data_IF_692048847334
#
_entry.id   IF_692048847334
#
_cell.length_a   1.000
_cell.length_b   1.000
_cell.length_c   1.000
_cell.angle_alpha   90.00
_cell.angle_beta   90.00
_cell.angle_gamma   90.00
#
_symmetry.space_group_name_H-M   'P 1'
#
loop_
_entity.id
_entity.type
_entity.pdbx_description
1 polymer ?
#
# COMPACT_ATOMS: atom_id res chain seq x y z
N UNK A 1 14.28 58.42 -12.71
CA UNK A 1 13.41 57.29 -12.86
C UNK A 1 12.37 57.87 -12.91
N UNK A 2 11.52 57.72 -13.84
CA UNK A 2 9.97 58.15 -13.46
C UNK A 2 9.42 57.50 -12.28
N UNK A 3 8.01 58.14 -11.60
CA UNK A 3 7.41 57.84 -10.94
C UNK A 3 6.51 56.37 -10.89
N UNK A 4 6.27 56.47 -12.27
CA UNK A 4 5.43 55.38 -12.39
C UNK A 4 6.13 53.72 -12.18
N UNK A 5 7.76 53.56 -12.78
CA UNK A 5 8.73 53.24 -13.00
C UNK A 5 9.24 51.96 -11.26
N UNK A 6 9.34 53.01 -10.57
CA UNK A 6 9.44 52.83 -8.94
C UNK A 6 8.05 52.11 -8.48
N UNK A 7 6.92 52.16 -8.84
CA UNK A 7 5.98 51.51 -8.12
C UNK A 7 6.07 50.26 -8.97
N UNK A 8 5.95 50.05 -9.95
CA UNK A 8 6.24 48.40 -11.19
C UNK A 8 7.49 47.97 -10.42
N UNK A 9 8.52 48.43 -9.71
CA UNK A 9 9.28 47.78 -9.78
C UNK A 9 9.37 47.11 -8.25
N UNK A 10 8.71 48.02 -7.09
CA UNK A 10 8.81 48.21 -6.15
C UNK A 10 7.70 46.66 -5.77
N UNK A 11 6.78 46.56 -6.56
CA UNK A 11 5.51 45.67 -6.53
C UNK A 11 6.05 44.26 -7.44
N UNK A 12 7.04 44.47 -8.18
CA UNK A 12 7.52 42.91 -8.76
C UNK A 12 8.60 42.49 -7.50
N UNK A 13 9.53 43.47 -6.55
CA UNK A 13 10.28 43.06 -5.66
C UNK A 13 9.43 42.59 -4.85
N UNK A 14 8.20 42.79 -3.92
CA UNK A 14 7.58 42.06 -3.26
C UNK A 14 6.76 40.80 -3.75
N UNK A 15 6.46 40.98 -4.83
CA UNK A 15 6.33 39.57 -5.61
C UNK A 15 7.52 38.42 -5.48
N UNK A 16 8.28 38.77 -5.78
CA UNK A 16 9.80 38.08 -5.47
C UNK A 16 10.11 38.06 -3.96
N UNK A 17 9.84 38.81 -3.08
CA UNK A 17 10.05 38.23 -1.67
C UNK A 17 8.65 37.56 -0.91
N UNK A 18 7.60 37.69 -1.35
CA UNK A 18 6.49 36.56 -1.14
C UNK A 18 6.91 35.28 -1.73
N UNK A 19 7.63 35.24 -3.26
CA UNK A 19 8.06 33.70 -3.41
C UNK A 19 8.96 33.06 -2.40
N UNK A 20 9.92 33.67 -1.55
CA UNK A 20 10.62 33.52 -1.19
C UNK A 20 9.93 32.67 0.21
N UNK A 21 9.05 33.63 1.36
CA UNK A 21 8.57 33.02 2.08
C UNK A 21 8.05 31.90 2.36
N UNK A 22 7.02 32.08 0.75
CA UNK A 22 6.48 30.04 0.42
C UNK A 22 7.42 28.68 -0.03
N UNK A 23 8.70 29.53 -0.16
CA UNK A 23 9.94 28.53 -0.19
C UNK A 23 10.61 28.10 0.84
N UNK A 24 10.34 28.76 2.28
CA UNK A 24 10.85 28.29 3.68
C UNK A 24 10.07 27.01 3.93
N UNK A 25 10.12 25.82 3.25
CA UNK A 25 9.78 24.89 4.31
C UNK A 25 10.62 24.30 5.17
N UNK A 26 10.48 24.55 6.56
CA UNK A 26 11.25 24.34 7.52
C UNK A 26 12.09 22.75 7.61
N UNK A 27 13.10 22.24 7.08
CA UNK A 27 13.53 21.49 6.80
C UNK A 27 14.08 21.01 8.92
N UNK A 28 12.73 19.93 8.81
CA UNK A 28 12.86 19.19 10.27
C UNK A 28 14.16 18.56 10.77
N UNK A 29 15.34 18.11 9.84
CA UNK A 29 16.35 17.57 10.26
C UNK A 29 16.91 18.37 11.44
N UNK A 30 17.30 19.57 11.05
CA UNK A 30 17.64 20.81 11.92
C UNK A 30 17.21 20.45 13.61
N UNK A 31 16.03 20.04 13.63
CA UNK A 31 15.74 19.82 15.41
C UNK A 31 15.45 18.07 15.44
N UNK A 32 16.40 17.47 15.09
CA UNK A 32 16.81 15.80 14.61
C UNK A 32 16.65 15.47 16.37
N UNK A 33 17.57 16.06 17.15
CA UNK A 33 17.98 15.85 18.78
C UNK A 33 16.70 16.27 19.71
N UNK A 34 15.75 16.96 19.29
CA UNK A 34 14.76 17.46 19.85
C UNK A 34 13.60 16.36 19.51
N UNK A 35 13.56 15.69 18.11
CA UNK A 35 12.53 14.89 18.21
C UNK A 35 13.03 13.37 18.76
N UNK A 36 14.00 13.47 18.15
CA UNK A 36 14.90 11.92 19.25
C UNK A 36 14.51 11.97 20.82
N UNK A 37 14.82 12.93 21.49
CA UNK A 37 14.63 13.07 22.80
C UNK A 37 12.93 12.76 23.12
N UNK A 38 12.17 13.37 21.99
CA UNK A 38 10.68 13.71 21.90
C UNK A 38 10.11 11.97 21.64
N UNK A 39 11.04 11.44 21.31
CA UNK A 39 10.39 9.85 20.84
C UNK A 39 10.51 8.88 22.42
N UNK A 40 11.40 9.59 23.31
CA UNK A 40 11.23 8.65 24.44
C UNK A 40 9.97 9.04 25.16
N UNK A 41 9.47 10.00 25.56
CA UNK A 41 8.62 9.88 25.64
C UNK A 41 7.04 9.98 25.48
N UNK A 42 7.74 9.68 24.11
CA UNK A 42 6.62 8.74 23.08
C UNK A 42 6.71 6.80 23.50
N UNK A 43 7.97 6.56 23.66
CA UNK A 43 7.88 4.95 24.13
C UNK A 43 7.58 5.46 25.79
N UNK A 44 7.60 5.57 26.03
CA UNK A 44 6.95 5.94 27.95
C UNK A 44 5.22 5.76 28.00
N UNK A 45 5.22 6.75 27.00
CA UNK A 45 3.01 6.86 26.90
C UNK A 45 2.99 5.60 26.12
N UNK A 46 3.33 4.55 25.46
CA UNK A 46 3.08 3.52 24.97
C UNK A 46 3.13 2.61 25.77
N UNK A 47 3.81 2.53 27.26
CA UNK A 47 4.25 1.57 28.14
C UNK A 47 3.01 2.21 28.81
N UNK A 48 2.83 3.10 29.07
CA UNK A 48 1.61 3.73 29.91
C UNK A 48 -0.23 3.45 30.07
N UNK A 49 0.49 3.03 28.27
CA UNK A 49 -1.23 2.85 28.05
C UNK A 49 -1.55 1.42 27.20
N UNK A 50 -0.39 0.67 28.11
CA UNK A 50 -0.40 -1.17 27.71
C UNK A 50 0.15 -1.33 26.22
N UNK A 51 0.39 -0.44 25.18
CA UNK A 51 0.89 -0.12 23.70
C UNK A 51 2.13 -1.05 24.41
N UNK A 52 2.91 -0.65 25.18
CA UNK A 52 4.45 -1.06 25.21
C UNK A 52 5.06 -2.15 25.22
N UNK A 53 4.13 -3.45 25.75
CA UNK A 53 4.23 -4.90 25.71
C UNK A 53 4.04 -5.20 24.33
N UNK A 54 3.58 -4.12 23.06
CA UNK A 54 3.50 -5.02 21.81
C UNK A 54 4.20 -4.18 20.86
N UNK A 55 4.58 -3.15 21.52
CA UNK A 55 5.41 -1.99 20.23
C UNK A 55 6.52 -1.55 21.04
N UNK A 56 8.21 -1.69 20.96
CA UNK A 56 8.68 -0.92 21.05
C UNK A 56 9.41 0.37 20.33
N UNK A 57 9.59 1.39 20.30
CA UNK A 57 10.48 2.40 19.94
C UNK A 57 11.66 1.89 19.30
N UNK A 58 12.07 1.71 17.66
CA UNK A 58 13.24 0.79 17.37
C UNK A 58 14.22 2.11 16.62
N UNK A 59 13.55 2.92 16.31
CA UNK A 59 14.32 4.16 15.25
C UNK A 59 13.38 5.31 15.44
N UNK A 60 13.89 6.54 15.13
CA UNK A 60 13.37 7.67 14.94
C UNK A 60 14.13 8.19 13.83
N UNK A 61 13.39 8.29 12.75
CA UNK A 61 13.94 8.99 11.58
C UNK A 61 13.23 10.75 10.97
N UNK A 62 14.20 11.41 10.70
CA UNK A 62 13.84 12.81 10.75
C UNK A 62 14.19 13.01 9.34
N UNK A 63 13.07 13.75 8.32
CA UNK A 63 13.19 14.31 7.03
C UNK A 63 13.21 15.39 6.46
N UNK A 64 13.14 16.12 5.63
CA UNK A 64 13.31 17.48 5.31
C UNK A 64 11.86 18.20 5.97
N UNK A 65 10.55 16.96 5.75
CA UNK A 65 9.08 17.24 5.93
C UNK A 65 8.59 16.27 6.66
N UNK A 66 9.06 15.64 7.52
CA UNK A 66 8.05 14.52 8.01
C UNK A 66 8.93 14.00 9.43
N UNK A 67 8.66 13.31 10.25
CA UNK A 67 9.44 12.21 11.36
C UNK A 67 8.60 11.68 11.51
N UNK A 68 9.26 10.11 11.64
CA UNK A 68 8.68 8.41 11.40
C UNK A 68 9.25 8.50 12.50
N UNK A 69 8.37 7.53 13.41
CA UNK A 69 8.39 6.94 14.71
C UNK A 69 8.76 5.14 13.68
N UNK A 70 9.62 4.44 14.19
CA UNK A 70 9.65 2.78 13.63
C UNK A 70 9.23 2.23 14.88
N UNK A 71 8.41 1.59 15.33
CA UNK A 71 7.95 1.14 16.31
C UNK A 71 8.00 -0.62 15.83
N UNK A 72 9.02 -1.58 16.35
CA UNK A 72 9.48 -2.87 16.28
C UNK A 72 8.15 -3.50 17.33
N UNK A 73 7.59 -4.54 16.73
CA UNK A 73 6.43 -5.59 17.52
C UNK A 73 7.18 -6.38 18.13
N UNK A 74 6.98 -6.79 19.32
CA UNK A 74 7.36 -7.57 20.33
C UNK A 74 7.72 -9.13 19.32
N UNK A 75 7.20 -9.30 18.20
CA UNK A 75 6.77 -10.65 17.94
C UNK A 75 8.00 -11.05 16.86
N UNK A 76 8.49 -12.31 17.07
CA UNK A 76 9.27 -12.82 16.07
C UNK A 76 8.98 -14.22 15.64
N UNK A 77 9.80 -14.89 14.58
CA UNK A 77 9.66 -16.47 13.96
C UNK A 77 8.80 -15.53 12.37
N UNK A 78 8.35 -17.19 11.92
CA UNK A 78 7.95 -16.77 10.79
C UNK A 78 6.51 -16.20 10.40
N UNK A 79 5.36 -16.53 11.58
CA UNK A 79 4.40 -16.25 11.42
C UNK A 79 4.25 -14.39 12.14
N UNK A 80 5.00 -13.75 12.50
CA UNK A 80 5.17 -12.72 13.35
C UNK A 80 4.48 -11.51 12.56
N UNK A 81 4.00 -11.34 11.36
CA UNK A 81 3.56 -10.60 10.40
C UNK A 81 2.48 -11.16 10.86
N UNK A 82 1.18 -12.30 10.49
CA UNK A 82 0.25 -12.35 11.27
C UNK A 82 -0.37 -12.48 12.65
N UNK A 83 1.10 -12.34 13.30
CA UNK A 83 0.78 -12.11 14.74
C UNK A 83 0.74 -10.61 14.88
N UNK A 84 1.55 -9.61 14.01
CA UNK A 84 1.00 -8.11 14.41
C UNK A 84 -0.11 -7.72 13.88
N UNK A 85 -0.78 -8.30 12.43
CA UNK A 85 -2.19 -8.38 12.08
C UNK A 85 -3.26 -8.60 12.91
N UNK A 86 -3.12 -9.82 13.48
CA UNK A 86 -3.97 -10.23 14.64
C UNK A 86 -4.17 -9.32 15.51
N UNK A 87 -2.98 -8.62 16.53
CA UNK A 87 -3.00 -8.00 17.72
C UNK A 87 -3.13 -6.68 17.15
N UNK A 88 -2.87 -6.49 16.22
CA UNK A 88 -3.06 -4.47 15.52
C UNK A 88 -5.05 -4.51 15.25
N UNK A 89 -5.49 -5.62 14.96
CA UNK A 89 -7.13 -5.71 14.51
C UNK A 89 -7.75 -5.44 16.15
N UNK A 90 -7.41 -6.27 17.03
CA UNK A 90 -7.84 -6.49 18.09
C UNK A 90 -7.73 -5.29 19.46
N UNK A 91 -6.56 -5.06 18.96
CA UNK A 91 -6.22 -3.59 20.17
C UNK A 91 -7.26 -2.53 19.30
N UNK A 92 -6.73 -2.29 18.30
CA UNK A 92 -7.76 -1.22 17.54
C UNK A 92 -9.50 -1.36 17.89
N UNK A 93 -10.23 -2.69 17.76
CA UNK A 93 -10.71 -3.03 18.50
C UNK A 93 -10.87 -2.82 19.91
N UNK A 94 -10.33 -2.98 20.30
CA UNK A 94 -10.70 -2.83 22.40
C UNK A 94 -10.37 -1.70 22.30
N UNK A 95 -9.31 -0.71 22.14
CA UNK A 95 -9.92 0.52 22.21
C UNK A 95 -11.04 1.50 22.13
N UNK A 96 -11.19 1.00 20.56
CA UNK A 96 -12.90 1.66 20.26
C UNK A 96 -13.56 1.41 21.20
N UNK A 97 -13.91 -0.20 21.38
CA UNK A 97 -15.33 -0.57 22.39
C UNK A 97 -15.06 0.27 24.20
N UNK A 98 -13.70 0.81 24.25
CA UNK A 98 -13.42 1.42 25.62
C UNK A 98 -13.57 2.88 25.83
N UNK A 99 -13.45 3.59 24.51
CA UNK A 99 -13.34 4.95 24.21
C UNK A 99 -14.22 5.93 23.13
N UNK A 100 -14.61 5.07 22.08
CA UNK A 100 -15.07 5.32 21.20
C UNK A 100 -14.48 5.72 20.50
N UNK A 101 -13.14 5.69 20.12
CA UNK A 101 -11.86 6.68 19.45
C UNK A 101 -11.50 5.40 18.52
N UNK A 102 -10.71 5.81 17.60
CA UNK A 102 -9.99 4.86 16.71
C UNK A 102 -8.34 4.92 17.03
N UNK A 103 -7.84 4.14 17.36
CA UNK A 103 -6.63 3.82 17.98
C UNK A 103 -5.36 4.47 17.31
N UNK A 104 -5.48 4.37 15.61
CA UNK A 104 -4.74 4.80 15.00
C UNK A 104 -4.38 6.38 15.15
N UNK A 105 -6.05 7.05 15.40
CA UNK A 105 -5.94 8.46 15.35
C UNK A 105 -5.24 8.96 16.79
N UNK A 106 -5.51 8.26 18.09
CA UNK A 106 -5.25 8.47 18.77
C UNK A 106 -3.39 8.78 19.24
N UNK A 107 -2.96 7.49 18.31
CA UNK A 107 -1.36 7.31 18.54
C UNK A 107 -0.77 8.01 17.54
N UNK A 108 -1.28 8.43 16.33
CA UNK A 108 -0.67 9.60 15.32
C UNK A 108 -0.86 11.15 16.38
N UNK A 109 -1.95 11.36 16.78
CA UNK A 109 -2.29 12.96 17.47
C UNK A 109 -1.67 12.92 18.67
N UNK A 110 -0.86 11.62 19.60
CA UNK A 110 -0.05 11.59 20.47
C UNK A 110 1.20 12.25 20.17
N UNK A 111 1.55 11.40 19.00
CA UNK A 111 3.12 11.44 18.37
C UNK A 111 3.25 13.08 17.93
N UNK A 112 2.48 13.88 16.89
CA UNK A 112 2.49 14.78 16.46
C UNK A 112 2.19 16.06 18.06
N UNK A 113 1.20 15.60 19.18
CA UNK A 113 1.75 16.20 19.89
C UNK A 113 2.81 16.24 20.83
N UNK A 114 3.34 15.34 20.89
CA UNK A 114 4.82 15.25 21.70
C UNK A 114 5.78 15.81 21.04
N UNK A 115 5.76 15.82 19.57
CA UNK A 115 6.70 16.49 18.94
C UNK A 115 6.34 17.74 18.15
N UNK A 116 5.58 18.43 18.37
CA UNK A 116 5.05 19.47 17.68
C UNK A 116 5.16 19.53 16.49
N UNK A 117 4.49 18.71 15.86
CA UNK A 117 4.56 18.21 14.64
C UNK A 117 2.89 18.76 14.32
N UNK A 118 3.06 19.58 12.82
CA UNK A 118 1.25 18.88 11.75
C UNK A 118 1.43 17.60 11.36
N UNK A 119 0.12 17.37 11.85
CA UNK A 119 -0.34 16.06 11.76
C UNK A 119 0.23 14.58 10.25
N UNK A 120 0.69 15.97 9.22
CA UNK A 120 1.05 15.49 7.67
C UNK A 120 2.17 15.38 7.54
N UNK A 121 2.83 16.22 8.99
CA UNK A 121 4.66 15.62 8.70
C UNK A 121 4.78 14.30 9.68
N UNK A 122 3.29 14.01 10.24
CA UNK A 122 4.17 12.59 10.89
C UNK A 122 3.46 11.14 10.69
N UNK A 123 4.06 10.42 10.94
CA UNK A 123 4.04 9.29 10.59
C UNK A 123 4.57 8.04 11.72
N UNK A 124 3.97 6.71 11.77
CA UNK A 124 4.21 5.75 12.56
C UNK A 124 4.45 4.62 11.81
N UNK A 125 5.99 3.74 11.85
CA UNK A 125 4.86 2.39 11.14
C UNK A 125 5.87 1.65 12.54
N UNK A 126 4.76 0.45 12.67
CA UNK A 126 4.78 -0.56 13.39
C UNK A 126 5.07 -1.79 12.59
N UNK A 127 6.30 -2.59 12.49
CA UNK A 127 6.63 -3.12 12.11
C UNK A 127 7.05 -4.35 13.09
N UNK A 128 7.53 -5.55 12.01
CA UNK A 128 7.96 -6.80 12.29
C UNK A 128 9.34 -7.31 11.38
N UNK A 129 10.46 -7.76 12.51
CA UNK A 129 12.01 -7.38 11.98
C UNK A 129 12.23 -8.91 10.35
N UNK A 130 12.31 -8.81 9.87
CA UNK A 130 12.59 -9.84 8.64
C UNK A 130 11.08 -10.19 8.22
N UNK A 131 9.87 -9.53 7.96
CA UNK A 131 8.84 -9.96 7.31
C UNK A 131 8.86 -8.47 6.95
N UNK A 132 7.89 -9.02 5.36
CA UNK A 132 7.65 -7.45 4.57
C UNK A 132 6.28 -7.17 5.21
N UNK A 133 5.41 -7.45 5.99
CA UNK A 133 4.46 -7.09 6.95
C UNK A 133 4.47 -6.23 7.71
N UNK A 134 3.98 -4.61 7.84
CA UNK A 134 3.77 -3.63 8.28
C UNK A 134 2.91 -2.41 7.94
N UNK A 135 2.51 -1.70 9.47
CA UNK A 135 1.23 -1.17 9.15
C UNK A 135 1.53 0.43 9.17
N UNK A 136 1.21 1.36 8.49
CA UNK A 136 1.75 2.79 8.35
C UNK A 136 0.72 2.95 8.82
N UNK A 137 0.89 4.28 9.70
CA UNK A 137 0.04 5.15 10.35
C UNK A 137 0.37 6.51 10.11
N UNK A 138 -0.03 7.84 9.03
CA UNK A 138 0.26 9.07 8.84
C UNK A 138 -0.85 9.95 8.59
N UNK A 139 -0.16 11.43 8.90
CA UNK A 139 -1.03 12.04 8.48
C UNK A 139 -1.67 12.28 6.70
N UNK A 140 -2.84 12.65 6.52
CA UNK A 140 -3.34 12.67 5.37
C UNK A 140 -4.30 14.31 5.37
N UNK A 141 -4.03 14.90 3.93
CA UNK A 141 -4.40 15.91 3.94
C UNK A 141 -6.08 15.71 3.22
N UNK A 142 -6.86 15.76 2.81
CA UNK A 142 -8.59 15.71 2.03
C UNK A 142 -9.18 17.05 1.85
N UNK A 143 -8.85 18.09 1.10
CA UNK A 143 -8.81 19.18 1.03
C UNK A 143 -8.93 20.26 2.25
N UNK A 144 -9.92 20.83 2.97
CA UNK A 144 -8.83 21.74 4.30
C UNK A 144 -8.97 20.52 5.88
N UNK A 145 -9.02 19.45 5.81
CA UNK A 145 -9.24 18.46 6.72
C UNK A 145 -7.76 17.89 6.58
N UNK A 146 -7.27 17.55 7.77
CA UNK A 146 -6.13 16.86 8.27
C UNK A 146 -6.85 15.93 9.11
N UNK A 147 -6.63 14.37 8.64
CA UNK A 147 -7.04 13.15 9.45
C UNK A 147 -6.01 12.34 9.31
N UNK A 148 -5.81 11.88 10.87
CA UNK A 148 -4.97 10.12 10.80
C UNK A 148 -5.75 9.22 9.41
N UNK A 149 -4.72 8.61 8.71
CA UNK A 149 -5.14 7.29 8.53
C UNK A 149 -4.14 6.19 8.60
N UNK A 150 -4.92 4.87 8.28
CA UNK A 150 -3.61 3.67 8.19
C UNK A 150 -4.05 2.74 7.21
N UNK A 151 -2.85 2.14 7.10
CA UNK A 151 -2.97 1.25 5.82
C UNK A 151 -1.91 0.17 6.33
N UNK A 152 -2.46 -1.35 5.89
CA UNK A 152 -1.48 -2.22 5.88
C UNK A 152 -0.79 -2.43 4.65
N UNK A 153 0.45 -3.34 4.99
CA UNK A 153 1.14 -2.82 4.00
C UNK A 153 1.78 -4.66 4.11
N UNK A 154 2.37 -4.92 2.97
CA UNK A 154 2.88 -6.30 2.72
C UNK A 154 1.43 -7.13 3.59
N UNK A 155 0.04 -6.70 2.89
CA UNK A 155 -1.14 -7.29 2.74
C UNK A 155 -0.50 -8.17 1.37
N UNK A 156 0.62 -8.78 1.11
CA UNK A 156 0.95 -10.24 0.59
C UNK A 156 -0.77 -10.90 0.69
N UNK A 157 -1.65 -10.78 -0.14
CA UNK A 157 -2.40 -11.87 -0.17
C UNK A 157 -2.08 -13.40 -0.10
N UNK A 158 -3.23 -14.40 0.27
CA UNK A 158 -2.13 -15.87 -0.07
C UNK A 158 -0.75 -16.17 -0.37
N UNK A 159 -1.15 -15.67 -2.05
CA UNK A 159 0.06 -16.00 -2.54
C UNK A 159 0.37 -14.13 -2.92
N UNK A 160 2.16 -14.26 -2.60
CA UNK A 160 2.80 -12.58 -3.17
C UNK A 160 3.81 -12.75 -3.47
N UNK A 161 4.58 -11.68 -4.08
CA UNK A 161 5.96 -11.79 -5.11
C UNK A 161 5.97 -10.59 -5.61
N UNK A 162 7.48 -10.61 -6.37
CA UNK A 162 7.67 -9.37 -6.62
C UNK A 162 8.23 -9.73 -8.56
N UNK A 163 7.91 -9.10 -9.05
CA UNK A 163 8.21 -9.95 -10.46
C UNK A 163 9.14 -8.58 -11.09
N UNK A 164 10.58 -8.69 -11.10
CA UNK A 164 11.74 -8.16 -11.61
C UNK A 164 11.80 -7.96 -12.79
N UNK A 165 11.65 -7.13 -13.51
CA UNK A 165 12.19 -7.44 -15.35
C UNK A 165 13.39 -6.20 -15.20
N UNK A 166 14.46 -6.57 -15.42
CA UNK A 166 15.36 -5.52 -16.32
C UNK A 166 15.10 -4.66 -17.29
N UNK A 167 15.64 -3.91 -17.82
CA UNK A 167 15.05 -2.63 -18.89
C UNK A 167 15.57 -3.60 -19.75
N UNK A 168 16.56 -4.10 -20.28
CA UNK A 168 17.06 -4.99 -21.29
C UNK A 168 16.06 -5.95 -21.54
N UNK A 169 15.39 -6.87 -20.68
CA UNK A 169 14.51 -8.38 -20.82
C UNK A 169 13.17 -7.26 -20.94
N UNK A 170 12.82 -6.32 -20.83
CA UNK A 170 11.30 -5.71 -21.15
C UNK A 170 11.00 -5.41 -22.01
N UNK A 171 9.61 -5.88 -22.89
CA UNK A 171 9.57 -5.59 -24.41
C UNK A 171 9.79 -4.11 -24.52
N UNK A 172 10.00 -3.67 -26.07
CA UNK A 172 10.11 -2.57 -26.41
C UNK A 172 8.89 -1.54 -26.37
N UNK A 173 7.42 -2.12 -26.61
CA UNK A 173 6.25 -1.58 -26.26
C UNK A 173 6.38 -0.89 -25.02
N UNK A 174 7.12 -1.05 -23.91
CA UNK A 174 6.89 -0.57 -22.91
C UNK A 174 8.10 0.13 -22.06
N UNK A 175 9.18 -0.04 -23.45
CA UNK A 175 10.13 1.33 -23.02
C UNK A 175 9.72 2.73 -23.38
N UNK A 176 9.94 3.72 -22.34
CA UNK A 176 9.80 4.90 -22.90
C UNK A 176 10.74 6.11 -23.42
N UNK A 177 10.13 6.49 -24.66
CA UNK A 177 11.04 7.05 -25.60
C UNK A 177 12.05 8.19 -25.48
N UNK A 178 11.93 8.55 -23.88
CA UNK A 178 12.74 9.76 -23.26
C UNK A 178 13.86 8.80 -22.94
N UNK A 179 14.84 9.39 -23.75
CA UNK A 179 16.08 9.42 -23.50
C UNK A 179 16.42 10.16 -22.16
N UNK A 180 16.50 9.45 -20.75
CA UNK A 180 16.98 10.70 -19.58
C UNK A 180 18.27 11.02 -20.37
N UNK A 181 19.20 12.02 -19.59
CA UNK A 181 20.41 12.56 -19.78
C UNK A 181 21.39 11.88 -19.82
N UNK A 182 21.28 10.65 -19.26
CA UNK A 182 22.16 9.21 -19.70
C UNK A 182 21.78 8.23 -20.58
N UNK A 183 22.31 7.65 -21.64
CA UNK A 183 21.44 7.18 -22.46
C UNK A 183 20.63 5.74 -22.56
N UNK A 184 20.31 5.62 -21.55
CA UNK A 184 19.29 4.71 -21.23
C UNK A 184 17.93 4.73 -20.95
N UNK A 185 17.16 4.02 -21.93
CA UNK A 185 15.44 4.05 -22.02
C UNK A 185 14.81 3.50 -20.38
N UNK A 186 14.11 4.68 -19.94
CA UNK A 186 13.20 4.47 -19.17
C UNK A 186 12.12 3.57 -18.93
N UNK A 187 11.39 3.32 -18.38
CA UNK A 187 9.81 2.29 -18.49
C UNK A 187 8.94 3.44 -18.07
N UNK A 188 8.15 3.23 -19.46
CA UNK A 188 6.52 3.98 -19.59
C UNK A 188 5.79 2.89 -18.38
N UNK A 189 5.81 3.24 -17.22
CA UNK A 189 4.99 2.84 -16.08
C UNK A 189 3.39 3.02 -16.54
N UNK A 190 3.19 4.55 -17.03
CA UNK A 190 1.10 4.34 -17.30
C UNK A 190 1.02 3.01 -18.41
N UNK A 191 1.66 2.93 -19.30
CA UNK A 191 1.45 1.85 -20.78
C UNK A 191 1.60 0.38 -19.78
N UNK A 192 2.82 0.34 -19.21
CA UNK A 192 2.94 -0.98 -18.15
C UNK A 192 1.52 -1.36 -17.49
N UNK A 193 0.78 -0.08 -16.75
CA UNK A 193 -0.51 -0.25 -15.67
C UNK A 193 -1.17 -0.73 -16.80
N UNK A 194 -1.89 -0.04 -17.53
CA UNK A 194 -2.63 -0.46 -18.42
C UNK A 194 -2.76 -1.48 -19.43
N UNK A 195 -1.75 -2.07 -19.54
CA UNK A 195 -1.26 -3.60 -20.26
C UNK A 195 -1.14 -4.64 -18.79
N UNK A 196 -1.16 -4.33 -17.85
CA UNK A 196 -1.32 -5.29 -16.56
C UNK A 196 -2.88 -5.43 -16.23
N UNK A 197 -3.36 -4.22 -16.35
CA UNK A 197 -4.74 -4.27 -16.01
C UNK A 197 -5.25 -4.99 -17.25
N UNK A 198 -5.03 -4.84 -18.40
CA UNK A 198 -5.78 -5.57 -19.61
C UNK A 198 -5.02 -7.03 -19.72
N UNK A 199 -4.14 -7.73 -19.26
CA UNK A 199 -4.16 -8.92 -18.67
C UNK A 199 -5.15 -9.53 -17.56
N UNK A 200 -5.22 -8.77 -16.71
CA UNK A 200 -6.20 -9.48 -15.62
C UNK A 200 -7.20 -8.99 -16.36
N UNK A 201 -7.96 -8.21 -16.94
CA UNK A 201 -9.29 -8.68 -17.13
C UNK A 201 -9.18 -9.81 -18.56
N UNK A 202 -8.70 -9.90 -19.49
CA UNK A 202 -8.26 -10.51 -20.52
C UNK A 202 -8.61 -12.35 -20.07
N UNK A 203 -7.61 -12.06 -18.88
CA UNK A 203 -7.61 -13.56 -18.42
C UNK A 203 -9.11 -13.61 -17.15
N UNK A 204 -9.69 -13.28 -16.83
CA UNK A 204 -10.98 -13.57 -16.15
C UNK A 204 -12.32 -13.04 -16.95
N UNK A 205 -12.06 -12.28 -18.01
CA UNK A 205 -13.50 -11.87 -18.51
C UNK A 205 -14.49 -13.27 -19.09
N UNK A 206 -13.78 -14.44 -19.29
CA UNK A 206 -14.68 -15.19 -19.85
C UNK A 206 -14.57 -16.73 -19.31
N UNK A 207 -14.40 -16.20 -17.90
CA UNK A 207 -14.00 -17.50 -16.59
C UNK A 207 -15.50 -17.34 -15.08
N UNK A 208 -16.45 -17.02 -15.80
CA UNK A 208 -17.67 -17.46 -15.63
C UNK A 208 -18.31 -18.74 -15.57
N UNK A 209 -19.70 -18.93 -15.51
CA UNK A 209 -20.44 -20.40 -15.33
C UNK A 209 -20.77 -20.32 -17.03
N UNK A 210 -20.33 -21.47 -17.60
CA UNK A 210 -20.85 -21.86 -19.33
C UNK A 210 -22.34 -21.18 -19.90
N UNK A 211 -23.19 -21.01 -18.68
CA UNK A 211 -24.43 -20.36 -19.37
C UNK A 211 -24.98 -19.43 -18.55
N UNK A 212 -24.79 -19.01 -17.35
CA UNK A 212 -25.51 -18.02 -16.32
C UNK A 212 -25.10 -16.91 -15.75
N UNK A 213 -23.64 -16.77 -15.36
CA UNK A 213 -22.60 -15.71 -14.97
C UNK A 213 -21.75 -15.30 -15.69
N UNK A 214 -21.47 -14.30 -16.12
CA UNK A 214 -20.10 -13.47 -16.59
C UNK A 214 -19.28 -13.36 -15.13
N UNK A 215 -18.07 -13.30 -15.21
CA UNK A 215 -17.22 -13.15 -14.19
C UNK A 215 -17.52 -11.57 -13.87
N UNK A 216 -17.09 -11.07 -12.90
CA UNK A 216 -17.53 -9.95 -12.44
C UNK A 216 -16.67 -9.27 -11.80
N UNK A 217 -15.74 -8.10 -12.62
CA UNK A 217 -14.90 -7.57 -12.29
C UNK A 217 -14.28 -6.24 -12.25
N UNK A 218 -14.34 -6.03 -11.07
CA UNK A 218 -14.32 -4.17 -9.69
C UNK A 218 -12.63 -3.93 -9.84
N UNK A 219 -12.57 -2.88 -10.37
CA UNK A 219 -11.24 -2.51 -10.51
C UNK A 219 -11.15 -1.16 -9.66
N UNK A 220 -10.56 -0.85 -8.42
CA UNK A 220 -10.06 0.14 -7.60
C UNK A 220 -8.93 1.03 -8.12
N UNK A 221 -8.55 2.16 -8.16
CA UNK A 221 -7.37 3.00 -7.82
C UNK A 221 -6.87 3.33 -7.05
N UNK A 222 -5.90 2.86 -5.89
CA UNK A 222 -5.75 3.48 -4.81
C UNK A 222 -4.95 4.53 -5.02
N UNK A 223 -3.74 4.92 -5.55
CA UNK A 223 -2.68 5.91 -5.80
C UNK A 223 -2.50 5.17 -7.07
N UNK A 224 -1.65 6.41 -7.85
CA UNK A 224 -1.50 6.10 -9.22
C UNK A 224 -0.66 4.94 -10.25
N UNK A 225 0.29 4.42 -9.32
CA UNK A 225 0.41 2.81 -9.70
C UNK A 225 -0.36 1.94 -9.06
N UNK A 226 -0.84 1.84 -7.94
CA UNK A 226 -1.24 0.81 -7.14
C UNK A 226 -3.12 0.58 -7.70
N UNK A 227 -3.17 -0.47 -7.52
CA UNK A 227 -4.69 -1.17 -8.11
C UNK A 227 -4.60 -2.05 -7.46
N UNK A 228 -6.14 -2.54 -7.04
CA UNK A 228 -6.79 -4.02 -6.79
C UNK A 228 -7.70 -4.46 -7.53
N UNK A 229 -7.90 -5.49 -8.14
CA UNK A 229 -8.81 -6.05 -8.51
C UNK A 229 -9.51 -7.15 -7.70
N UNK A 230 -11.03 -6.95 -7.99
CA UNK A 230 -11.72 -7.85 -7.40
C UNK A 230 -12.87 -8.39 -8.07
N UNK A 231 -12.86 -9.85 -8.56
CA UNK A 231 -13.12 -11.13 -9.38
C UNK A 231 -13.86 -11.65 -8.55
N UNK A 232 -15.39 -11.79 -8.97
CA UNK A 232 -16.15 -12.57 -8.49
C UNK A 232 -17.27 -13.34 -9.51
N UNK A 233 -17.98 -14.06 -9.10
CA UNK A 233 -18.94 -14.84 -10.39
C UNK A 233 -17.78 -16.04 -11.23
N UNK A 234 -16.92 -16.05 -10.79
CA UNK A 234 -15.87 -16.55 -11.39
C UNK A 234 -16.13 -18.85 -10.64
N UNK A 235 -16.02 -19.28 -12.17
CA UNK A 235 -16.05 -20.79 -11.47
C UNK A 235 -15.26 -21.73 -11.74
N UNK A 236 -14.44 -22.92 -11.29
CA UNK A 236 -14.08 -23.50 -11.96
C UNK A 236 -11.99 -23.05 -12.58
N UNK A 237 -12.26 -22.18 -11.56
CA UNK A 237 -10.75 -21.29 -12.27
C UNK A 237 -9.50 -22.04 -11.38
N UNK A 238 -9.76 -22.01 -10.11
CA UNK A 238 -8.74 -22.74 -9.00
C UNK A 238 -9.12 -24.21 -9.17
N UNK A 239 -10.49 -24.50 -8.81
CA UNK A 239 -11.24 -25.64 -8.27
C UNK A 239 -11.66 -26.68 -9.50
N UNK A 240 -10.79 -26.58 -10.73
CA UNK A 240 -11.34 -26.78 -11.78
C UNK A 240 -12.31 -28.50 -11.47
N UNK A 241 -12.52 -29.48 -10.60
CA UNK A 241 -13.00 -30.47 -10.56
C UNK A 241 -14.41 -30.01 -9.50
N UNK A 242 -14.28 -29.14 -9.20
CA UNK A 242 -15.78 -28.74 -8.06
C UNK A 242 -16.28 -27.71 -8.80
N UNK A 243 -17.60 -27.96 -8.30
CA UNK A 243 -18.92 -26.96 -8.72
C UNK A 243 -19.07 -25.56 -7.65
N UNK A 244 -18.11 -25.18 -7.68
CA UNK A 244 -17.58 -24.05 -6.44
C UNK A 244 -17.79 -22.45 -7.64
N UNK A 245 -18.17 -21.28 -7.10
CA UNK A 245 -18.24 -20.06 -6.78
C UNK A 245 -16.90 -19.63 -6.32
N UNK A 246 -15.83 -18.79 -7.13
CA UNK A 246 -14.53 -18.41 -6.53
C UNK A 246 -14.29 -16.95 -6.38
N UNK A 247 -13.89 -16.10 -5.63
CA UNK A 247 -13.85 -15.22 -5.36
C UNK A 247 -12.04 -14.51 -5.33
N UNK A 248 -11.42 -13.91 -6.43
CA UNK A 248 -10.19 -13.50 -6.41
C UNK A 248 -10.20 -11.93 -5.99
N UNK A 249 -9.13 -11.73 -4.68
CA UNK A 249 -8.92 -10.00 -4.71
C UNK A 249 -7.06 -10.03 -4.92
N UNK A 250 -7.08 -9.04 -6.19
CA UNK A 250 -5.47 -9.07 -6.39
C UNK A 250 -4.81 -7.43 -6.56
N UNK A 251 -4.09 -7.24 -5.61
CA UNK A 251 -3.56 -5.89 -5.13
C UNK A 251 -2.14 -5.75 -5.99
N UNK A 252 -2.06 -5.05 -6.72
CA UNK A 252 -0.91 -4.81 -7.44
C UNK A 252 -0.29 -3.48 -7.07
N UNK A 253 1.29 -3.29 -7.45
CA UNK A 253 2.08 -1.59 -7.29
C UNK A 253 3.28 -1.54 -8.10
N UNK A 254 3.10 -0.79 -8.91
CA UNK A 254 4.11 -0.56 -9.54
C UNK A 254 5.01 0.16 -10.02
N UNK A 255 6.75 0.28 -9.82
CA UNK A 255 7.27 1.26 -9.77
C UNK A 255 8.68 0.95 -10.72
N UNK A 256 9.23 1.54 -11.15
CA UNK A 256 10.79 1.76 -11.65
C UNK A 256 11.52 1.64 -10.73
N UNK A 257 12.46 0.42 -11.01
CA UNK A 257 13.09 -0.03 -9.42
C UNK A 257 14.78 0.35 -10.46
N UNK A 258 15.31 0.16 -9.53
CA UNK A 258 17.08 0.47 -10.41
C UNK A 258 17.65 -0.03 -11.31
N UNK A 259 17.31 -1.01 -11.71
CA UNK A 259 17.60 -1.70 -13.32
C UNK A 259 16.36 -2.04 -14.03
N UNK A 260 15.18 -1.70 -13.49
CA UNK A 260 13.96 -1.41 -14.66
C UNK A 260 12.47 -1.69 -13.82
N UNK A 261 11.87 -2.68 -14.35
CA UNK A 261 9.91 -2.65 -14.06
C UNK A 261 10.20 -3.47 -12.83
N UNK A 262 9.25 -3.17 -11.31
CA UNK A 262 9.02 -3.99 -10.63
C UNK A 262 7.81 -3.80 -10.19
N UNK A 263 7.20 -5.24 -9.83
CA UNK A 263 5.48 -5.38 -9.62
C UNK A 263 5.78 -6.53 -8.93
N UNK A 264 5.03 -5.30 -7.53
CA UNK A 264 4.74 -6.07 -6.49
C UNK A 264 2.98 -6.72 -6.66
N UNK A 265 2.83 -7.45 -6.01
CA UNK A 265 1.18 -8.04 -5.93
C UNK A 265 1.42 -9.12 -4.76
N UNK A 266 -0.28 -8.98 -4.32
CA UNK A 266 -1.12 -9.77 -3.28
C UNK A 266 -2.52 -10.58 -4.09
N UNK A 267 -2.34 -11.79 -3.50
CA UNK A 267 -3.34 -12.53 -4.38
C UNK A 267 -4.06 -13.53 -2.97
N UNK A 268 -5.65 -12.86 -3.05
CA UNK A 268 -6.39 -13.41 -2.16
C UNK A 268 -7.43 -13.99 -2.59
N UNK A 269 -7.59 -15.02 -2.05
CA UNK A 269 -9.22 -15.59 -2.69
C UNK A 269 -10.28 -16.65 -1.85
N UNK A 270 -11.61 -16.66 -2.13
CA UNK A 270 -12.04 -16.85 -0.98
C UNK A 270 -12.83 -18.39 -2.34
N UNK A 271 -13.90 -19.59 -1.46
CA UNK A 271 -14.85 -20.58 -2.65
C UNK A 271 -16.25 -20.44 -1.99
N UNK A 272 -16.90 -20.64 -2.55
CA UNK A 272 -17.95 -21.03 -1.46
C UNK A 272 -19.21 -22.10 -2.71
N UNK A 273 -19.80 -22.48 -1.62
CA UNK A 273 -21.02 -24.10 -2.64
C UNK A 273 -22.15 -22.99 -3.41
N UNK A 274 -22.27 -23.51 -4.42
CA UNK A 274 -23.31 -22.79 -5.57
C UNK A 274 -23.37 -23.38 -6.74
N UNK A 275 -24.05 -24.13 -6.86
CA UNK A 275 -24.42 -25.30 -8.13
C UNK A 275 -25.00 -23.99 -9.40
N UNK A 276 -25.72 -23.34 -8.93
CA UNK A 276 -26.40 -22.23 -10.08
C UNK A 276 -26.05 -20.89 -9.90
N UNK A 277 -26.46 -20.22 -8.40
CA UNK A 277 -25.72 -18.97 -8.16
C UNK A 277 -24.93 -19.03 -7.11
N UNK A 278 -23.83 -18.09 -7.85
CA UNK A 278 -22.64 -17.29 -6.61
C UNK A 278 -23.25 -17.06 -5.52
N UNK A 279 -22.53 -17.49 -4.43
CA UNK A 279 -23.15 -16.93 -2.78
C UNK A 279 -22.96 -15.91 -2.72
N UNK A 280 -23.69 -14.75 -1.85
CA UNK A 280 -23.65 -13.65 -1.85
C UNK A 280 -22.40 -12.99 -1.20
N UNK A 281 -21.89 -11.91 -1.92
CA UNK A 281 -20.89 -10.96 -1.20
C UNK A 281 -20.76 -11.04 0.50
N UNK A 282 -21.48 -10.85 0.89
CA UNK A 282 -21.62 -10.68 2.44
C UNK A 282 -22.33 -11.60 3.27
N UNK A 283 -22.17 -12.98 2.69
CA UNK A 283 -22.58 -14.21 3.39
C UNK A 283 -21.27 -15.12 3.99
N UNK A 284 -21.37 -15.79 4.46
CA UNK A 284 -20.41 -16.42 6.01
C UNK A 284 -20.63 -17.72 4.89
N UNK A 285 -20.96 -17.66 3.69
CA UNK A 285 -21.28 -18.97 2.51
C UNK A 285 -20.44 -18.86 2.22
N UNK A 286 -18.79 -18.07 1.59
CA UNK A 286 -17.58 -17.97 1.22
C UNK A 286 -16.58 -18.59 2.21
N UNK A 287 -15.97 -19.66 2.11
CA UNK A 287 -14.69 -20.30 2.52
C UNK A 287 -13.37 -19.40 1.87
N UNK A 288 -12.23 -19.66 3.26
CA UNK A 288 -11.10 -19.02 2.84
C UNK A 288 -10.31 -20.70 1.71
N UNK A 289 -9.81 -20.13 0.88
CA UNK A 289 -8.68 -21.22 0.15
C UNK A 289 -7.66 -21.05 1.48
N UNK A 290 -6.94 -20.40 1.95
CA UNK A 290 -6.38 -20.44 2.89
C UNK A 290 -5.93 -21.69 4.14
N UNK A 291 -7.15 -21.48 4.63
CA UNK A 291 -7.18 -22.69 6.08
C UNK A 291 -8.13 -23.96 5.12
N UNK A 292 -7.83 -23.83 4.08
CA UNK A 292 -9.23 -24.94 3.21
C UNK A 292 -7.95 -25.85 2.84
N UNK A 293 -8.16 -27.47 2.40
CA UNK A 293 -7.67 -28.30 1.58
C UNK A 293 -7.28 -28.00 0.29
N UNK A 294 -7.77 -26.88 0.19
CA UNK A 294 -7.55 -26.57 -1.42
C UNK A 294 -6.21 -25.31 -1.76
N UNK A 295 -5.34 -24.96 -0.51
CA UNK A 295 -4.52 -24.46 -0.44
C UNK A 295 -3.81 -24.74 -1.54
N UNK A 296 -2.81 -25.62 -1.92
CA UNK A 296 -2.00 -25.85 -2.66
C UNK A 296 -2.96 -25.93 -4.35
N UNK A 297 -3.95 -25.92 -4.57
CA UNK A 297 -4.44 -26.03 -6.23
C UNK A 297 -4.32 -23.98 -6.46
N UNK A 298 -4.68 -23.53 -4.92
CA UNK A 298 -4.33 -22.09 -5.62
C UNK A 298 -2.93 -21.61 -5.50
N UNK A 299 -2.04 -22.04 -4.43
CA UNK A 299 -0.61 -21.77 -4.68
C UNK A 299 -0.14 -22.06 -6.01
N UNK A 300 -0.73 -23.09 -6.98
CA UNK A 300 -0.23 -23.67 -8.20
C UNK A 300 -0.74 -22.34 -9.09
N UNK A 301 -2.22 -21.94 -9.19
CA UNK A 301 -2.82 -21.19 -9.84
C UNK A 301 -2.02 -19.86 -9.76
N UNK A 302 -1.99 -19.02 -8.66
CA UNK A 302 -1.22 -17.92 -8.52
C UNK A 302 -0.31 -17.91 -9.22
N UNK A 303 0.89 -18.28 -8.90
CA UNK A 303 2.41 -19.09 -9.16
C UNK A 303 2.22 -19.32 -11.31
N UNK A 304 1.53 -20.10 -11.74
CA UNK A 304 1.22 -20.04 -12.99
C UNK A 304 0.74 -18.49 -13.63
N UNK A 305 -0.16 -18.06 -13.04
CA UNK A 305 -0.38 -16.73 -13.54
C UNK A 305 0.37 -15.20 -13.28
N UNK A 306 0.98 -15.21 -12.53
CA UNK A 306 2.30 -14.13 -12.37
C UNK A 306 3.35 -14.63 -13.20
N UNK A 307 3.65 -16.04 -13.39
CA UNK A 307 4.63 -16.38 -14.39
C UNK A 307 4.14 -15.97 -15.73
N UNK A 308 2.86 -16.33 -16.21
CA UNK A 308 2.46 -15.41 -17.19
C UNK A 308 2.28 -14.11 -17.34
N UNK A 309 2.38 -13.26 -16.37
CA UNK A 309 2.27 -11.86 -16.28
C UNK A 309 3.47 -11.81 -17.07
N UNK A 310 4.00 -12.40 -16.22
CA UNK A 310 6.08 -11.57 -16.57
C UNK A 310 6.73 -11.80 -17.55
N UNK A 311 6.13 -13.23 -18.25
CA UNK A 311 6.20 -14.07 -19.63
C UNK A 311 5.99 -12.61 -20.94
N UNK A 312 4.28 -12.27 -20.60
CA UNK A 312 4.05 -11.12 -21.15
C UNK A 312 4.38 -9.78 -21.02
N UNK A 313 4.89 -9.18 -20.19
CA UNK A 313 6.06 -8.40 -19.74
C UNK A 313 7.50 -8.28 -20.54
N UNK A 314 8.29 -9.56 -20.58
CA UNK A 314 9.47 -9.84 -21.55
C UNK A 314 9.12 -9.80 -22.63
N UNK A 315 10.59 -9.61 -23.85
CA UNK A 315 10.45 -9.59 -24.91
C UNK A 315 10.46 -11.21 -25.14
N UNK A 316 9.28 -11.80 -25.99
CA UNK A 316 9.49 -12.87 -26.40
C UNK A 316 10.71 -13.02 -27.40
#
# INVERSE_FOLDING_TARGET
MQPKHLKSFLLATFFLLLAQMAYAQYDLRRDAPFFHNRAKDYSTWLYHNELGHFFDLAKTGVYPDKVRLLLRASFSGEKAGDSLRAVWSELRRQYYVQTGAELHVAMLSKMAFQMDLPLDSAEIVLFVPNSEYYIRIYGEREGQRLTARWEDYGNKGMGSGNIKVPVEQLSDVFRSGKAKLDDSPGVDLARVRRSVRAFFRDNYQNKGTDWFWKARIDSTSAVYNDFSFTVTHISREVLKSHNFFELHQIDISIAEGMDGLEISWSFQAKYGGGLIFPPRDDSNDYHDFETSPYKYQFDKYQAALFKRLEAYLKKV
#
